data_IF_243180211783
#
_entry.id   IF_243180211783
#
_cell.length_a   1.000
_cell.length_b   1.000
_cell.length_c   1.000
_cell.angle_alpha   90.00
_cell.angle_beta   90.00
_cell.angle_gamma   90.00
#
_symmetry.space_group_name_H-M   'P 1'
#
loop_
_entity.id
_entity.type
_entity.pdbx_description
1 polymer ?
#
# COMPACT_ATOMS: atom_id res chain seq x y z
N UNK A 1 95.20 1.95 -59.64
CA UNK A 1 94.66 0.97 -59.15
C UNK A 1 94.84 0.27 -58.04
N UNK A 2 93.89 0.22 -56.57
CA UNK A 2 94.81 0.04 -55.85
C UNK A 2 94.97 -1.54 -55.37
N UNK A 3 96.28 -1.53 -55.00
CA UNK A 3 96.71 -3.11 -55.10
C UNK A 3 96.17 -4.16 -53.54
N UNK A 4 95.64 -5.36 -54.26
CA UNK A 4 94.78 -6.05 -53.64
C UNK A 4 94.80 -6.11 -52.02
N UNK A 5 95.66 -5.96 -51.38
CA UNK A 5 96.02 -5.76 -50.09
C UNK A 5 95.23 -4.45 -49.55
N UNK A 6 95.74 -3.55 -50.34
CA UNK A 6 94.57 -1.77 -48.96
C UNK A 6 93.45 -2.09 -49.87
N UNK A 7 92.46 -3.10 -50.30
CA UNK A 7 91.27 -3.10 -50.80
C UNK A 7 90.73 -3.93 -49.66
N UNK A 8 91.17 -5.36 -49.48
CA UNK A 8 91.40 -6.33 -48.10
C UNK A 8 90.44 -5.19 -46.38
N UNK A 9 91.56 -4.56 -46.70
CA UNK A 9 91.99 -3.17 -45.45
C UNK A 9 91.24 -2.74 -45.21
N UNK A 10 90.39 -1.93 -46.18
CA UNK A 10 89.33 -1.24 -46.62
C UNK A 10 87.46 -1.92 -46.68
N UNK A 11 87.40 -3.12 -47.01
CA UNK A 11 86.52 -3.72 -46.79
C UNK A 11 86.67 -4.31 -45.14
N UNK A 12 87.55 -4.53 -44.56
CA UNK A 12 87.40 -5.42 -42.92
C UNK A 12 87.15 -3.78 -42.46
N UNK A 13 87.49 -2.59 -42.58
CA UNK A 13 87.02 -1.44 -42.15
C UNK A 13 85.35 -1.54 -41.90
N UNK A 14 84.99 -1.47 -43.44
CA UNK A 14 83.46 -1.01 -43.96
C UNK A 14 82.85 -2.24 -43.25
N UNK A 15 83.18 -3.69 -43.11
CA UNK A 15 82.15 -4.42 -42.27
C UNK A 15 82.62 -4.12 -40.51
N UNK A 16 83.95 -3.94 -40.11
CA UNK A 16 83.61 -3.36 -38.67
C UNK A 16 82.88 -2.36 -38.37
N UNK A 17 82.86 -1.77 -38.92
CA UNK A 17 82.05 -0.13 -39.13
C UNK A 17 80.34 -0.57 -38.85
N UNK A 18 80.18 -1.27 -40.27
CA UNK A 18 79.00 -1.85 -40.08
C UNK A 18 78.28 -2.57 -39.19
N UNK A 19 79.44 -3.44 -38.55
CA UNK A 19 79.02 -4.35 -37.22
C UNK A 19 79.12 -3.22 -36.20
N UNK A 20 79.74 -2.62 -36.12
CA UNK A 20 79.68 -1.28 -34.88
C UNK A 20 78.31 -0.61 -34.79
N UNK A 21 78.51 -0.19 -36.07
CA UNK A 21 76.86 0.77 -36.28
C UNK A 21 75.27 -0.55 -35.58
N UNK A 22 75.37 -1.53 -36.04
CA UNK A 22 74.59 -3.06 -35.84
C UNK A 22 74.51 -3.18 -34.26
N UNK A 23 75.59 -3.25 -33.31
CA UNK A 23 75.76 -3.11 -32.33
C UNK A 23 75.27 -1.73 -31.75
N UNK A 24 75.70 -0.52 -31.85
CA UNK A 24 75.01 0.45 -31.20
C UNK A 24 73.70 0.39 -31.25
N UNK A 25 72.77 -0.16 -32.08
CA UNK A 25 71.57 0.15 -32.44
C UNK A 25 70.97 -1.04 -31.93
N UNK A 26 71.60 -2.01 -31.73
CA UNK A 26 71.13 -3.51 -30.80
C UNK A 26 70.99 -2.65 -29.53
N UNK A 27 72.34 -2.34 -29.07
CA UNK A 27 72.50 -1.78 -27.39
C UNK A 27 71.92 -0.62 -26.83
N UNK A 28 71.23 -0.18 -28.31
CA UNK A 28 70.75 1.59 -27.32
C UNK A 28 69.42 1.19 -27.18
N UNK A 29 69.37 1.31 -25.88
CA UNK A 29 68.21 1.10 -24.76
C UNK A 29 66.62 1.71 -25.57
N UNK A 30 66.29 0.78 -26.04
CA UNK A 30 64.62 1.54 -26.65
C UNK A 30 64.19 2.09 -25.07
N UNK A 31 63.70 2.73 -24.57
CA UNK A 31 63.34 3.48 -23.56
C UNK A 31 61.69 3.66 -24.33
N UNK A 32 60.96 2.59 -23.78
CA UNK A 32 59.35 2.07 -23.90
C UNK A 32 58.73 3.18 -22.84
N UNK A 33 58.45 4.26 -23.31
CA UNK A 33 57.50 5.23 -22.33
C UNK A 33 56.24 4.67 -22.39
N UNK A 34 56.14 3.80 -21.14
CA UNK A 34 54.19 4.08 -21.31
C UNK A 34 53.81 4.54 -20.58
N UNK A 35 53.11 5.66 -20.98
CA UNK A 35 52.13 6.93 -20.77
C UNK A 35 50.76 6.12 -20.60
N UNK A 36 50.90 6.41 -18.61
CA UNK A 36 49.45 5.32 -18.35
C UNK A 36 48.78 6.69 -18.00
N UNK A 37 47.41 7.09 -18.50
CA UNK A 37 46.61 7.85 -17.71
C UNK A 37 46.13 7.46 -16.48
N UNK A 38 46.38 8.16 -16.12
CA UNK A 38 45.77 8.46 -14.38
C UNK A 38 44.21 9.35 -14.60
N UNK A 39 43.11 8.42 -14.09
CA UNK A 39 41.66 8.72 -14.39
C UNK A 39 41.80 9.28 -12.92
N UNK A 40 41.36 10.17 -12.65
CA UNK A 40 41.37 10.51 -10.94
C UNK A 40 39.78 10.91 -10.63
N UNK A 41 38.67 10.33 -10.14
CA UNK A 41 37.32 10.53 -10.07
C UNK A 41 37.11 12.23 -9.16
N UNK A 42 37.22 12.77 -9.97
CA UNK A 42 36.96 14.37 -9.04
C UNK A 42 35.36 14.16 -8.88
N UNK A 43 35.01 14.13 -7.83
CA UNK A 43 33.48 14.44 -6.79
C UNK A 43 33.22 15.78 -6.06
N UNK A 44 32.20 16.80 -6.74
CA UNK A 44 32.05 17.87 -5.93
C UNK A 44 30.66 18.25 -5.68
N UNK A 45 29.98 18.83 -4.76
CA UNK A 45 28.87 18.55 -4.03
C UNK A 45 28.60 20.33 -4.47
N UNK A 46 27.44 20.38 -5.52
CA UNK A 46 26.89 21.86 -5.93
C UNK A 46 25.34 21.98 -5.25
N UNK A 47 25.29 23.14 -4.61
CA UNK A 47 23.51 23.39 -4.07
C UNK A 47 23.13 24.07 -5.68
N UNK A 48 21.72 23.49 -6.19
CA UNK A 48 21.02 24.15 -7.30
C UNK A 48 19.70 24.23 -6.48
N UNK A 49 19.47 25.68 -6.14
CA UNK A 49 18.23 25.71 -5.59
C UNK A 49 16.80 26.01 -6.82
N UNK A 50 15.85 25.27 -6.35
CA UNK A 50 14.38 25.11 -7.25
C UNK A 50 13.59 26.46 -6.83
N UNK A 51 13.35 26.93 -7.66
CA UNK A 51 12.89 28.38 -7.55
C UNK A 51 11.37 28.25 -8.44
N UNK A 52 10.15 28.59 -7.91
CA UNK A 52 9.02 28.64 -8.50
C UNK A 52 9.60 29.96 -8.92
N UNK A 53 8.17 30.03 -10.57
CA UNK A 53 8.38 30.92 -11.12
C UNK A 53 7.01 31.98 -10.92
N UNK A 54 7.91 33.50 -10.47
CA UNK A 54 6.92 34.46 -10.23
C UNK A 54 7.45 34.77 -8.57
N UNK A 55 7.86 33.46 -7.63
CA UNK A 55 8.36 33.78 -6.40
C UNK A 55 9.12 34.61 -5.98
N UNK A 56 8.76 35.95 -5.26
CA UNK A 56 9.62 37.20 -4.51
C UNK A 56 10.76 36.61 -3.28
N UNK A 57 11.52 35.66 -3.95
CA UNK A 57 12.00 35.63 -3.20
C UNK A 57 14.05 35.87 -3.15
N UNK A 58 14.17 36.35 -1.76
CA UNK A 58 15.43 37.09 -1.66
C UNK A 58 16.46 35.88 -1.89
N UNK A 59 17.61 35.51 -3.23
CA UNK A 59 18.31 34.60 -3.29
C UNK A 59 19.55 35.04 -3.01
N UNK A 60 20.38 34.32 -1.76
CA UNK A 60 21.80 34.93 -1.36
C UNK A 60 22.70 34.71 -2.92
N UNK A 61 23.66 35.80 -3.10
CA UNK A 61 24.89 36.11 -3.66
C UNK A 61 25.29 34.84 -4.10
N UNK A 62 25.21 34.72 -5.35
CA UNK A 62 26.44 33.62 -6.47
C UNK A 62 25.08 31.89 -5.89
N UNK A 63 24.42 32.06 -5.64
CA UNK A 63 23.59 30.76 -5.74
C UNK A 63 22.71 30.82 -6.97
N UNK A 64 23.42 29.26 -7.80
CA UNK A 64 22.41 28.46 -8.77
C UNK A 64 20.99 28.62 -8.21
N UNK A 65 20.61 29.15 -9.36
CA UNK A 65 18.61 28.73 -9.66
C UNK A 65 18.36 27.95 -11.00
N UNK A 66 17.37 27.19 -10.74
CA UNK A 66 16.73 26.64 -11.89
C UNK A 66 15.27 27.11 -11.40
N UNK A 67 14.46 27.47 -12.21
CA UNK A 67 12.93 27.95 -11.88
C UNK A 67 12.34 26.45 -12.54
N UNK A 68 11.60 26.09 -11.71
CA UNK A 68 10.20 24.65 -11.30
C UNK A 68 9.51 25.47 -12.69
N UNK A 69 9.29 24.11 -13.24
CA UNK A 69 7.64 24.16 -14.31
C UNK A 69 6.69 23.36 -13.58
N UNK A 70 5.89 24.22 -13.32
CA UNK A 70 4.06 23.68 -12.95
C UNK A 70 3.39 22.63 -13.89
N UNK A 71 3.50 21.52 -13.75
CA UNK A 71 2.25 20.22 -14.68
C UNK A 71 0.99 20.50 -14.19
N UNK A 72 0.10 20.46 -15.04
CA UNK A 72 -1.17 20.14 -14.41
C UNK A 72 -1.53 19.52 -15.17
N UNK A 73 -3.10 18.61 -14.53
CA UNK A 73 -3.66 17.43 -14.89
C UNK A 73 -5.22 17.41 -14.25
N UNK A 74 -6.27 17.52 -15.18
CA UNK A 74 -7.41 17.60 -14.58
C UNK A 74 -8.10 16.41 -15.59
N UNK A 75 -8.34 15.42 -14.33
CA UNK A 75 -9.15 13.90 -14.70
C UNK A 75 -10.58 14.04 -14.27
N UNK A 76 -11.45 13.41 -14.77
CA UNK A 76 -13.05 12.88 -14.62
C UNK A 76 -13.07 11.19 -14.20
N UNK A 77 -13.53 10.97 -13.25
CA UNK A 77 -13.80 9.47 -12.95
C UNK A 77 -15.08 8.97 -12.80
N UNK A 78 -15.68 8.13 -13.32
CA UNK A 78 -17.21 7.29 -13.09
C UNK A 78 -17.00 5.91 -12.25
N UNK A 79 -17.19 5.34 -11.08
CA UNK A 79 -16.86 4.42 -10.98
C UNK A 79 -18.47 3.66 -10.16
N UNK A 80 -18.77 2.51 -10.35
CA UNK A 80 -19.61 1.85 -9.54
C UNK A 80 -19.03 1.63 -8.13
N UNK A 81 -19.79 1.60 -7.32
CA UNK A 81 -19.42 1.07 -5.98
C UNK A 81 -20.26 0.17 -5.81
N UNK A 82 -20.30 -1.50 -4.81
CA UNK A 82 -21.27 -2.21 -4.44
C UNK A 82 -20.54 -2.82 -3.60
N UNK A 83 -19.96 -2.03 -2.74
CA UNK A 83 -19.96 -2.51 -1.08
C UNK A 83 -20.94 -2.17 0.33
N UNK A 84 -21.62 -2.13 -0.37
CA UNK A 84 -22.78 -1.51 0.45
C UNK A 84 -22.87 -2.18 2.03
N UNK A 85 -23.14 -1.37 3.12
CA UNK A 85 -23.04 -2.22 4.19
C UNK A 85 -24.44 -3.15 4.15
N UNK A 86 -24.10 -4.58 4.66
CA UNK A 86 -25.32 -5.05 5.21
C UNK A 86 -25.87 -5.61 6.44
N UNK A 87 -26.99 -5.18 6.45
CA UNK A 87 -28.48 -5.28 7.45
C UNK A 87 -28.49 -7.21 7.99
N UNK A 88 -28.12 -7.42 8.95
CA UNK A 88 -28.60 -8.74 9.31
C UNK A 88 -30.35 -8.68 9.34
N UNK A 89 -31.40 -9.77 8.27
CA UNK A 89 -33.08 -9.47 8.08
C UNK A 89 -33.28 -10.94 8.50
N UNK A 90 -32.29 -11.84 8.77
CA UNK A 90 -32.43 -12.88 9.26
C UNK A 90 -33.44 -13.42 10.66
N UNK A 91 -34.02 -14.52 10.57
CA UNK A 91 -34.64 -14.62 11.80
C UNK A 91 -33.73 -15.33 12.86
N UNK A 92 -33.90 -15.53 14.22
CA UNK A 92 -33.45 -16.12 15.74
C UNK A 92 -33.70 -17.43 15.00
N UNK A 93 -33.17 -18.65 15.73
CA UNK A 93 -33.14 -19.64 15.81
C UNK A 93 -34.05 -19.53 17.52
N UNK A 94 -34.85 -21.16 17.76
CA UNK A 94 -35.53 -21.16 19.00
C UNK A 94 -35.72 -22.63 19.66
N UNK A 95 -35.54 -22.96 20.91
CA UNK A 95 -35.54 -24.10 21.18
C UNK A 95 -35.49 -23.97 22.91
N UNK A 96 -36.43 -25.53 23.50
CA UNK A 96 -36.74 -25.27 24.91
C UNK A 96 -35.31 -26.03 25.46
N UNK A 97 -34.68 -24.91 26.22
CA UNK A 97 -33.45 -25.65 26.86
C UNK A 97 -33.92 -25.82 28.73
N UNK A 98 -33.59 -26.40 28.54
CA UNK A 98 -33.83 -27.75 30.08
C UNK A 98 -32.25 -27.04 30.56
N UNK A 99 -32.88 -26.69 31.82
CA UNK A 99 -31.87 -25.51 33.31
C UNK A 99 -31.75 -27.02 33.76
N UNK A 100 -30.98 -27.62 34.26
CA UNK A 100 -30.42 -28.99 35.51
C UNK A 100 -29.39 -28.29 36.36
N UNK A 101 -29.82 -28.64 37.68
CA UNK A 101 -29.43 -28.13 38.66
C UNK A 101 -28.96 -29.39 39.44
N UNK A 102 -27.64 -29.75 39.49
CA UNK A 102 -27.26 -30.61 40.32
C UNK A 102 -26.88 -30.37 41.16
N UNK A 103 -26.74 -28.76 42.16
CA UNK A 103 -26.33 -28.50 43.23
C UNK A 103 -27.14 -28.63 44.33
N UNK A 104 -26.55 -28.56 45.75
CA UNK A 104 -27.70 -28.90 46.61
C UNK A 104 -28.23 -27.38 47.52
N UNK A 105 -28.36 -26.80 46.29
CA UNK A 105 -28.88 -25.19 46.42
C UNK A 105 -29.65 -24.90 45.14
N UNK A 106 -31.13 -23.82 45.48
CA UNK A 106 -31.88 -23.73 44.63
C UNK A 106 -30.97 -22.63 43.73
N UNK A 107 -31.32 -22.08 42.23
CA UNK A 107 -30.56 -21.17 41.54
C UNK A 107 -32.31 -20.74 40.84
N UNK A 108 -31.68 -18.80 40.97
CA UNK A 108 -32.59 -17.71 39.95
C UNK A 108 -31.87 -17.74 39.11
N UNK A 109 -32.90 -18.06 38.24
CA UNK A 109 -32.31 -17.86 37.08
C UNK A 109 -33.16 -15.94 36.02
N UNK A 110 -32.50 -15.20 35.84
CA UNK A 110 -33.46 -14.23 35.24
C UNK A 110 -33.78 -14.09 33.31
N UNK A 111 -35.27 -13.55 33.24
CA UNK A 111 -35.14 -13.52 32.04
C UNK A 111 -33.90 -12.83 31.49
N UNK A 112 -33.58 -13.12 30.18
CA UNK A 112 -32.42 -12.59 29.30
C UNK A 112 -31.13 -13.30 29.52
N UNK A 113 -30.92 -14.50 30.69
CA UNK A 113 -29.85 -14.86 31.16
C UNK A 113 -29.16 -15.04 29.78
N UNK A 114 -27.84 -15.30 29.52
CA UNK A 114 -27.38 -15.84 28.40
C UNK A 114 -26.93 -17.64 29.04
N UNK A 115 -26.91 -18.15 27.66
CA UNK A 115 -26.41 -19.59 28.06
C UNK A 115 -25.50 -20.00 26.93
N UNK A 116 -24.51 -20.27 26.51
CA UNK A 116 -23.70 -20.63 25.94
C UNK A 116 -22.80 -21.62 25.23
N UNK A 117 -23.06 -22.17 24.03
CA UNK A 117 -22.48 -23.67 24.26
C UNK A 117 -20.79 -23.42 23.79
N UNK A 118 -19.91 -24.51 23.55
CA UNK A 118 -18.88 -24.56 22.76
C UNK A 118 -18.34 -23.69 22.11
N UNK A 119 -18.89 -23.79 20.96
CA UNK A 119 -18.83 -23.36 19.74
C UNK A 119 -19.07 -21.33 20.10
N UNK A 120 -19.12 -20.81 21.05
CA UNK A 120 -19.45 -19.64 21.11
C UNK A 120 -20.46 -19.19 20.77
N UNK A 121 -21.89 -19.88 19.96
CA UNK A 121 -23.15 -19.48 20.42
C UNK A 121 -23.82 -18.88 21.21
N UNK A 122 -24.62 -17.97 21.33
CA UNK A 122 -25.49 -17.64 22.51
C UNK A 122 -26.66 -17.55 22.19
N UNK A 123 -27.60 -18.32 23.35
CA UNK A 123 -29.16 -18.43 23.22
C UNK A 123 -29.17 -17.25 24.67
N UNK A 124 -30.70 -17.01 25.30
CA UNK A 124 -30.95 -15.95 26.06
C UNK A 124 -32.46 -16.66 26.47
N UNK A 125 -32.49 -16.83 27.68
CA UNK A 125 -33.88 -17.60 28.16
C UNK A 125 -35.24 -16.23 27.95
N UNK A 126 -35.89 -16.94 27.71
CA UNK A 126 -37.27 -15.95 27.13
C UNK A 126 -37.93 -15.62 28.59
N UNK A 127 -38.05 -16.53 29.52
CA UNK A 127 -38.72 -16.23 30.90
C UNK A 127 -37.64 -16.51 32.45
N UNK A 128 -38.23 -15.72 33.13
CA UNK A 128 -37.23 -16.55 34.15
C UNK A 128 -37.72 -17.81 34.96
N UNK A 129 -36.55 -18.11 35.58
CA UNK A 129 -36.76 -19.48 35.74
C UNK A 129 -36.19 -19.83 37.40
N UNK A 130 -36.67 -20.53 38.41
CA UNK A 130 -36.65 -20.91 39.86
C UNK A 130 -36.10 -22.61 39.84
N UNK A 131 -34.96 -22.85 39.62
CA UNK A 131 -34.95 -24.82 39.86
C UNK A 131 -34.22 -24.74 41.24
N UNK A 132 -35.18 -25.73 42.08
CA UNK A 132 -34.91 -26.56 42.94
C UNK A 132 -33.48 -27.22 43.03
N UNK A 133 -32.83 -27.69 44.34
CA UNK A 133 -31.64 -28.13 44.42
C UNK A 133 -31.90 -29.79 43.61
N UNK A 134 -31.30 -30.28 42.70
CA UNK A 134 -31.46 -31.56 42.38
C UNK A 134 -32.71 -31.92 41.11
N UNK A 135 -33.24 -30.71 40.91
CA UNK A 135 -33.90 -30.40 40.03
C UNK A 135 -33.71 -30.22 38.40
N UNK A 136 -34.56 -30.33 37.45
CA UNK A 136 -34.33 -29.99 36.48
C UNK A 136 -35.87 -28.87 35.80
N UNK A 137 -35.59 -27.94 34.99
CA UNK A 137 -36.76 -26.98 34.24
C UNK A 137 -36.16 -26.71 33.14
N UNK A 138 -37.77 -27.18 32.17
CA UNK A 138 -37.24 -26.47 30.78
C UNK A 138 -38.02 -25.55 30.88
N UNK A 139 -37.76 -24.45 29.55
CA UNK A 139 -37.46 -22.87 30.14
C UNK A 139 -37.41 -22.55 28.31
N UNK A 140 -38.25 -21.48 27.49
CA UNK A 140 -37.99 -21.25 25.86
C UNK A 140 -36.61 -20.64 26.18
N UNK A 141 -35.85 -20.60 25.15
CA UNK A 141 -35.01 -19.69 24.29
C UNK A 141 -35.01 -19.52 23.40
N UNK A 142 -34.40 -18.58 23.17
CA UNK A 142 -34.34 -17.41 21.78
C UNK A 142 -32.76 -17.35 21.54
N UNK A 143 -31.73 -17.40 19.56
CA UNK A 143 -30.85 -17.34 19.66
C UNK A 143 -30.17 -15.78 19.89
N UNK A 144 -29.18 -15.42 20.15
CA UNK A 144 -28.62 -13.82 19.62
C UNK A 144 -28.47 -14.16 18.41
N UNK A 145 -28.19 -12.30 17.61
CA UNK A 145 -28.40 -11.96 16.62
C UNK A 145 -26.97 -12.68 16.17
N UNK A 146 -25.91 -12.56 17.65
CA UNK A 146 -24.42 -12.35 17.29
C UNK A 146 -23.81 -13.46 18.24
N UNK A 147 -23.33 -14.28 17.59
CA UNK A 147 -22.10 -15.47 18.90
C UNK A 147 -21.50 -14.84 19.68
N UNK A 148 -20.23 -14.94 20.34
CA UNK A 148 -19.34 -14.76 21.49
C UNK A 148 -18.01 -13.60 20.51
N UNK A 149 -18.05 -14.02 19.23
CA UNK A 149 -17.34 -13.46 18.45
C UNK A 149 -17.65 -12.12 17.33
N UNK A 150 -18.78 -12.48 17.33
CA UNK A 150 -19.20 -11.16 16.46
C UNK A 150 -20.16 -11.57 14.95
N UNK A 151 -20.11 -13.30 15.06
CA UNK A 151 -20.67 -13.64 13.89
C UNK A 151 -22.50 -14.15 14.11
N UNK A 152 -22.53 -13.69 12.63
CA UNK A 152 -24.06 -13.46 12.74
C UNK A 152 -24.59 -15.67 13.19
N UNK A 153 -25.40 -15.44 13.52
CA UNK A 153 -25.71 -16.74 14.26
C UNK A 153 -27.17 -17.36 13.28
N UNK A 154 -27.72 -16.49 13.17
CA UNK A 154 -29.26 -16.79 12.27
C UNK A 154 -29.25 -18.55 12.14
N UNK A 155 -29.00 -19.13 10.72
CA UNK A 155 -29.32 -20.29 10.51
C UNK A 155 -28.17 -21.36 11.20
N UNK A 156 -27.08 -20.54 11.30
CA UNK A 156 -26.19 -21.52 12.57
C UNK A 156 -26.71 -21.79 13.79
N UNK A 157 -28.17 -21.54 14.53
CA UNK A 157 -28.47 -21.43 16.06
C UNK A 157 -29.26 -22.57 15.41
N UNK A 158 -29.71 -23.44 14.30
CA UNK A 158 -30.39 -24.17 14.39
C UNK A 158 -30.12 -25.49 14.25
N UNK A 159 -29.25 -25.58 15.90
CA UNK A 159 -28.45 -26.56 16.25
C UNK A 159 -29.15 -27.93 16.92
N UNK A 160 -28.26 -28.71 16.56
CA UNK A 160 -28.99 -30.78 17.14
C UNK A 160 -29.73 -30.84 18.49
N UNK A 161 -29.97 -31.64 18.75
CA UNK A 161 -30.07 -31.95 20.54
C UNK A 161 -29.47 -32.34 21.09
N UNK A 162 -29.33 -32.41 22.32
CA UNK A 162 -27.97 -32.75 23.36
C UNK A 162 -26.82 -31.91 23.17
N UNK A 163 -27.00 -30.76 23.53
CA UNK A 163 -25.34 -29.83 23.31
C UNK A 163 -26.15 -29.33 24.52
N UNK A 164 -24.79 -29.31 24.98
CA UNK A 164 -24.40 -28.62 26.78
C UNK A 164 -24.72 -27.09 26.54
N UNK A 165 -25.01 -26.52 27.32
CA UNK A 165 -24.95 -24.55 27.39
C UNK A 165 -24.15 -24.25 28.80
N UNK A 166 -23.57 -23.55 29.04
CA UNK A 166 -22.92 -23.30 30.44
C UNK A 166 -23.70 -22.06 30.54
N UNK A 167 -23.38 -20.74 31.60
CA UNK A 167 -24.09 -19.92 31.62
C UNK A 167 -22.73 -18.81 32.32
N UNK A 168 -22.24 -17.86 31.23
CA UNK A 168 -21.07 -17.39 31.57
C UNK A 168 -21.12 -16.64 32.84
N UNK A 169 -22.09 -15.88 33.40
CA UNK A 169 -22.41 -15.25 34.54
C UNK A 169 -22.06 -16.31 36.17
N UNK A 170 -21.84 -17.63 36.00
CA UNK A 170 -21.59 -17.85 36.84
C UNK A 170 -20.13 -18.81 37.14
N UNK A 171 -19.67 -18.99 38.62
CA UNK A 171 -18.38 -19.26 38.45
C UNK A 171 -18.18 -20.97 38.18
N UNK A 172 -16.34 -21.02 37.28
CA UNK A 172 -16.55 -22.04 36.90
C UNK A 172 -16.75 -23.47 37.11
N UNK A 173 -16.94 -23.78 38.46
CA UNK A 173 -17.41 -24.56 39.34
C UNK A 173 -18.71 -25.01 39.48
N UNK A 174 -19.37 -23.54 39.35
CA UNK A 174 -21.27 -24.11 39.82
C UNK A 174 -21.75 -23.94 37.98
N UNK A 175 -20.91 -23.57 37.04
CA UNK A 175 -21.23 -24.45 35.66
C UNK A 175 -20.97 -25.46 35.51
N UNK A 176 -20.55 -26.41 36.53
CA UNK A 176 -20.63 -28.03 36.19
C UNK A 176 -21.59 -28.70 36.68
N UNK A 177 -22.18 -27.91 37.82
CA UNK A 177 -23.23 -28.25 38.54
C UNK A 177 -24.84 -27.55 37.95
N UNK A 178 -24.88 -26.43 37.21
CA UNK A 178 -25.73 -25.59 36.56
C UNK A 178 -25.37 -25.70 35.27
N UNK A 179 -25.76 -26.24 34.41
CA UNK A 179 -26.20 -25.90 33.28
C UNK A 179 -27.56 -25.84 32.08
N UNK A 180 -27.63 -25.63 31.01
CA UNK A 180 -28.68 -25.91 30.15
C UNK A 180 -28.19 -27.21 29.10
N UNK A 181 -29.36 -27.75 29.38
CA UNK A 181 -29.37 -28.62 27.64
C UNK A 181 -30.49 -28.42 26.69
N UNK A 182 -30.45 -28.77 25.30
CA UNK A 182 -31.19 -28.25 24.43
C UNK A 182 -31.41 -29.73 24.04
N UNK A 183 -32.91 -30.62 24.50
CA UNK A 183 -33.40 -31.97 24.49
C UNK A 183 -33.69 -32.04 23.01
N UNK A 184 -34.28 -30.95 22.49
CA UNK A 184 -34.75 -31.04 20.82
C UNK A 184 -33.58 -30.16 20.28
N UNK A 185 -34.07 -30.15 18.73
CA UNK A 185 -33.19 -29.52 17.82
C UNK A 185 -33.93 -28.21 17.85
N UNK A 186 -32.75 -27.36 18.13
CA UNK A 186 -33.21 -25.77 17.34
C UNK A 186 -33.57 -25.54 16.27
N UNK A 187 -34.55 -24.73 15.87
CA UNK A 187 -35.43 -24.52 14.66
C UNK A 187 -35.56 -22.87 14.65
N UNK A 188 -36.01 -22.71 12.97
CA UNK A 188 -36.58 -21.38 12.74
C UNK A 188 -35.53 -20.22 12.65
N UNK A 189 -34.25 -20.27 12.62
CA UNK A 189 -33.24 -19.66 12.38
C UNK A 189 -32.79 -19.83 10.78
N UNK A 190 -32.84 -18.42 10.32
CA UNK A 190 -32.28 -17.95 9.10
C UNK A 190 -31.34 -17.13 8.65
N UNK A 191 -30.65 -17.34 7.54
CA UNK A 191 -29.94 -15.98 7.34
C UNK A 191 -30.29 -15.23 5.96
N UNK A 192 -30.69 -14.12 6.15
CA UNK A 192 -30.66 -13.23 5.05
C UNK A 192 -29.78 -12.16 5.31
N UNK A 193 -29.27 -11.25 4.38
CA UNK A 193 -29.40 -9.80 4.58
C UNK A 193 -29.94 -8.60 3.66
N UNK A 194 -29.85 -7.99 4.08
CA UNK A 194 -30.14 -6.46 3.09
C UNK A 194 -29.50 -5.70 3.20
N UNK A 195 -28.87 -5.36 1.74
CA UNK A 195 -27.67 -4.22 1.59
C UNK A 195 -28.22 -2.90 2.03
N UNK A 196 -28.72 -2.07 2.54
CA UNK A 196 -29.19 -0.86 2.95
C UNK A 196 -27.69 0.31 2.78
N UNK A 197 -28.10 1.41 2.43
CA UNK A 197 -27.08 2.28 2.16
C UNK A 197 -27.22 2.61 3.25
N UNK A 198 -26.13 3.56 4.20
CA UNK A 198 -25.45 3.78 5.19
C UNK A 198 -24.61 5.48 4.29
N UNK A 199 -24.46 6.12 5.30
CA UNK A 199 -23.97 7.36 5.13
C UNK A 199 -22.34 7.21 5.09
N UNK A 200 -22.04 6.23 6.10
CA UNK A 200 -20.59 5.63 6.22
C UNK A 200 -20.12 5.24 4.62
N UNK A 201 -21.25 4.25 4.04
CA UNK A 201 -21.18 3.68 2.64
C UNK A 201 -20.07 4.34 1.83
N UNK A 202 -21.39 5.91 1.71
CA UNK A 202 -20.67 7.24 0.99
C UNK A 202 -19.53 7.48 1.14
N UNK A 203 -19.37 8.15 2.25
CA UNK A 203 -17.61 8.23 3.00
C UNK A 203 -16.53 6.92 2.36
N UNK A 204 -16.69 5.67 2.50
CA UNK A 204 -16.00 5.03 1.65
C UNK A 204 -15.80 4.93 0.38
N UNK A 205 -16.70 5.31 -0.14
CA UNK A 205 -17.00 4.94 -1.76
C UNK A 205 -16.30 6.63 -2.23
N UNK A 206 -16.57 7.50 -1.91
CA UNK A 206 -15.99 8.91 -1.83
C UNK A 206 -13.98 8.74 -1.81
N UNK A 207 -14.09 7.90 -0.87
CA UNK A 207 -12.66 7.74 -0.44
C UNK A 207 -11.81 6.96 -1.51
N UNK A 208 -12.26 5.61 -2.08
CA UNK A 208 -12.12 4.87 -2.89
C UNK A 208 -12.23 6.07 -4.50
N UNK A 209 -12.86 6.65 -4.83
CA UNK A 209 -12.54 7.33 -5.88
C UNK A 209 -11.75 8.34 -5.77
N UNK A 210 -11.47 9.23 -4.83
CA UNK A 210 -10.46 10.10 -4.53
C UNK A 210 -9.17 9.17 -5.08
N UNK A 211 -8.73 8.30 -4.16
CA UNK A 211 -7.57 7.35 -4.55
C UNK A 211 -7.12 6.62 -5.82
N UNK A 212 -8.85 6.60 -6.29
CA UNK A 212 -8.64 6.00 -8.30
C UNK A 212 -8.26 7.54 -9.02
N UNK A 213 -8.89 8.33 -8.12
CA UNK A 213 -8.90 9.91 -9.63
C UNK A 213 -6.89 10.54 -9.31
N UNK A 214 -6.45 9.61 -8.00
CA UNK A 214 -5.47 10.37 -7.82
C UNK A 214 -4.00 9.65 -8.40
N UNK A 215 -4.70 8.44 -8.73
CA UNK A 215 -3.85 7.24 -9.22
C UNK A 215 -3.89 7.41 -10.65
N UNK A 216 -5.12 8.10 -11.36
CA UNK A 216 -5.00 7.74 -12.84
C UNK A 216 -4.75 9.67 -13.01
N UNK A 217 -4.69 10.43 -12.38
CA UNK A 217 -4.03 11.48 -12.46
C UNK A 217 -2.50 11.70 -12.23
N UNK A 218 -1.59 10.95 -11.44
CA UNK A 218 -0.64 10.17 -11.41
C UNK A 218 0.10 9.94 -13.07
N UNK A 219 -0.70 8.95 -13.42
CA UNK A 219 -0.79 8.06 -14.71
C UNK A 219 -0.32 8.91 -15.97
N UNK A 220 -1.60 9.86 -16.07
CA UNK A 220 -1.67 10.93 -17.02
C UNK A 220 -0.45 11.48 -17.19
N UNK A 221 -0.70 12.35 -16.21
CA UNK A 221 0.68 13.57 -16.08
C UNK A 221 2.27 12.36 -16.36
N UNK A 222 2.24 11.69 -16.09
CA UNK A 222 3.66 10.94 -16.45
C UNK A 222 3.75 10.27 -17.55
N UNK A 223 2.23 9.99 -18.28
CA UNK A 223 2.28 9.67 -20.10
C UNK A 223 2.78 11.28 -20.69
N UNK A 224 2.00 12.19 -20.19
CA UNK A 224 2.27 13.46 -20.57
C UNK A 224 3.83 13.93 -20.69
N UNK A 225 4.12 13.14 -19.64
CA UNK A 225 5.65 13.94 -19.17
C UNK A 225 6.63 13.14 -20.39
N UNK A 226 6.25 12.05 -20.40
CA UNK A 226 7.02 10.81 -21.29
C UNK A 226 6.65 11.32 -22.97
N UNK A 227 5.41 11.67 -23.29
CA UNK A 227 5.10 12.16 -24.62
C UNK A 227 6.49 13.42 -25.19
N UNK A 228 5.81 14.54 -24.50
CA UNK A 228 6.90 15.99 -24.12
C UNK A 228 8.41 15.36 -23.98
N UNK A 229 8.51 14.79 -23.68
CA UNK A 229 10.23 14.66 -23.59
C UNK A 229 10.67 13.67 -24.53
N UNK A 230 9.60 12.84 -25.64
CA UNK A 230 9.88 11.96 -26.43
C UNK A 230 9.81 12.79 -27.62
N UNK A 231 9.43 14.02 -27.87
CA UNK A 231 9.12 15.08 -28.96
C UNK A 231 10.48 16.22 -28.87
N UNK A 232 11.11 16.45 -27.73
CA UNK A 232 12.22 17.45 -27.43
C UNK A 232 13.28 17.01 -27.33
N UNK A 233 13.90 17.81 -28.10
CA UNK A 233 15.30 17.20 -28.80
C UNK A 233 16.41 17.47 -27.78
N UNK A 234 16.31 18.74 -26.98
CA UNK A 234 17.12 19.71 -26.15
C UNK A 234 16.47 19.79 -24.41
N UNK A 235 15.23 19.23 -24.53
CA UNK A 235 15.23 19.75 -23.31
C UNK A 235 14.49 18.60 -22.60
N UNK A 236 14.89 17.93 -21.36
CA UNK A 236 13.83 16.86 -20.74
C UNK A 236 13.36 17.71 -19.22
N UNK A 237 12.48 17.06 -19.19
CA UNK A 237 12.03 17.55 -18.30
C UNK A 237 11.99 16.45 -17.03
N UNK A 238 11.80 16.69 -16.11
CA UNK A 238 11.92 15.79 -14.77
C UNK A 238 10.81 16.29 -13.69
N UNK A 239 9.90 15.46 -13.34
CA UNK A 239 9.21 15.57 -12.02
C UNK A 239 9.88 15.65 -10.97
N UNK A 240 9.21 16.60 -10.06
CA UNK A 240 9.70 16.02 -7.95
C UNK A 240 8.31 14.96 -7.44
N UNK A 241 9.13 14.01 -7.09
CA UNK A 241 8.48 12.93 -6.55
C UNK A 241 8.04 13.06 -5.45
N UNK A 242 8.06 14.03 -4.58
CA UNK A 242 7.60 14.13 -2.97
C UNK A 242 6.26 14.97 -2.79
N UNK A 243 5.68 14.70 -1.90
CA UNK A 243 4.46 14.82 -1.84
C UNK A 243 4.41 16.73 -1.50
N UNK A 244 5.51 17.30 -1.24
CA UNK A 244 5.97 18.92 -0.59
C UNK A 244 5.67 19.72 -2.08
N UNK A 245 6.06 18.67 -3.33
CA UNK A 245 6.06 19.50 -4.95
C UNK A 245 4.44 18.92 -5.50
N UNK A 246 3.47 18.46 -4.90
CA UNK A 246 2.22 18.41 -5.64
C UNK A 246 0.91 18.62 -4.98
N UNK A 247 -0.32 18.78 -5.42
CA UNK A 247 -1.36 19.54 -5.13
C UNK A 247 -2.23 18.84 -5.64
N UNK A 248 -3.02 18.23 -4.69
CA UNK A 248 -4.46 17.64 -5.15
C UNK A 248 -5.86 18.68 -5.30
N UNK A 249 -6.34 18.82 -5.91
CA UNK A 249 -7.98 19.21 -5.39
C UNK A 249 -9.35 18.73 -6.13
N UNK A 250 -9.49 17.98 -5.41
CA UNK A 250 -10.91 17.17 -5.80
C UNK A 250 -12.17 17.88 -5.75
N UNK A 251 -13.20 17.69 -6.84
CA UNK A 251 -14.15 18.57 -7.28
C UNK A 251 -15.13 17.79 -8.05
N UNK A 252 -16.64 18.11 -7.90
CA UNK A 252 -17.68 17.61 -9.01
C UNK A 252 -17.95 16.41 -8.40
N UNK A 253 -17.86 15.96 -7.09
CA UNK A 253 -18.14 15.13 -6.64
C UNK A 253 -19.72 14.45 -6.77
N UNK A 254 -20.44 13.96 -7.32
CA UNK A 254 -22.05 13.50 -7.28
C UNK A 254 -22.15 11.82 -6.94
N UNK A 255 -22.57 12.26 -5.76
CA UNK A 255 -22.81 11.14 -4.96
C UNK A 255 -24.54 10.88 -4.76
N UNK A 256 -24.83 9.60 -4.95
CA UNK A 256 -26.14 9.32 -4.16
C UNK A 256 -27.04 9.02 -3.50
N UNK A 257 -26.96 10.58 -2.65
CA UNK A 257 -27.47 10.55 -1.03
C UNK A 257 -28.78 10.47 -1.07
N UNK A 258 -29.04 10.73 -2.13
CA UNK A 258 -31.40 10.72 -1.93
C UNK A 258 -31.29 8.69 -1.82
N UNK A 259 -30.77 7.86 -1.69
CA UNK A 259 -31.16 6.81 -1.48
C UNK A 259 -30.32 6.10 0.14
N UNK A 260 -29.71 7.09 0.87
CA UNK A 260 -29.62 6.71 1.87
C UNK A 260 -31.04 6.51 2.77
N UNK A 261 -30.83 4.81 3.51
CA UNK A 261 -31.54 4.36 3.92
C UNK A 261 -32.40 3.48 3.11
N UNK A 262 -32.17 3.36 1.84
CA UNK A 262 -32.96 2.62 0.95
C UNK A 262 -31.90 1.26 0.28
N UNK A 263 -32.40 0.26 0.09
CA UNK A 263 -32.21 -1.13 0.00
C UNK A 263 -31.63 -0.68 -1.75
N UNK A 264 -30.42 -1.00 -1.61
CA UNK A 264 -29.63 -0.68 -3.56
C UNK A 264 -28.03 -1.68 -3.30
N UNK A 265 -27.69 -2.40 -4.50
CA UNK A 265 -26.85 -3.62 -4.49
C UNK A 265 -25.61 -2.73 -4.95
N UNK A 266 -25.86 -1.61 -5.52
CA UNK A 266 -24.67 -0.82 -5.90
C UNK A 266 -25.14 0.70 -6.62
N UNK A 267 -24.20 1.72 -6.38
CA UNK A 267 -24.41 2.78 -6.79
C UNK A 267 -23.35 3.62 -7.55
N UNK A 268 -23.62 4.36 -8.43
CA UNK A 268 -22.67 5.21 -9.26
C UNK A 268 -22.41 6.10 -8.47
N UNK A 269 -21.16 6.57 -8.68
CA UNK A 269 -20.42 7.52 -8.52
C UNK A 269 -19.32 8.41 -9.33
N UNK A 270 -19.38 9.98 -8.99
CA UNK A 270 -18.47 10.69 -10.03
C UNK A 270 -18.06 11.64 -9.07
N UNK A 271 -16.34 11.90 -9.78
CA UNK A 271 -15.70 13.04 -9.13
C UNK A 271 -14.96 13.10 -9.75
N UNK A 272 -14.09 14.35 -9.75
CA UNK A 272 -12.80 15.03 -10.81
C UNK A 272 -11.58 15.07 -9.68
N UNK A 273 -10.46 15.64 -10.45
CA UNK A 273 -8.95 15.82 -9.78
C UNK A 273 -8.47 17.03 -10.32
N UNK A 274 -8.14 17.61 -10.09
CA UNK A 274 -6.97 18.62 -10.36
C UNK A 274 -5.98 18.74 -9.66
N UNK A 275 -4.76 17.67 -10.64
CA UNK A 275 -3.60 17.20 -9.96
C UNK A 275 -2.59 18.26 -10.76
N UNK A 276 -1.84 18.90 -9.54
CA UNK A 276 -0.42 19.73 -9.81
C UNK A 276 0.62 18.67 -9.23
N UNK A 277 1.63 19.06 -9.90
CA UNK A 277 3.52 18.93 -9.92
C UNK A 277 4.08 19.68 -9.98
N UNK A 278 5.14 20.09 -9.45
CA UNK A 278 6.32 20.62 -9.77
C UNK A 278 7.66 19.60 -10.61
N UNK A 279 8.32 20.01 -11.70
CA UNK A 279 9.16 19.44 -12.57
C UNK A 279 10.05 20.31 -12.81
N UNK A 280 11.59 20.03 -13.17
CA UNK A 280 12.62 20.49 -13.74
C UNK A 280 13.44 20.21 -14.68
N UNK A 281 13.82 21.02 -15.33
CA UNK A 281 14.82 21.46 -16.59
C UNK A 281 15.95 20.22 -16.47
N UNK A 282 16.32 19.41 -16.46
CA UNK A 282 17.20 17.66 -16.05
C UNK A 282 18.41 18.48 -16.89
N UNK A 283 18.43 18.70 -18.27
CA UNK A 283 19.50 18.86 -18.90
C UNK A 283 19.73 20.65 -18.68
N UNK A 284 18.98 21.13 -18.35
CA UNK A 284 19.83 22.76 -17.79
C UNK A 284 20.73 22.14 -16.13
N UNK A 285 20.05 21.41 -15.10
CA UNK A 285 20.44 21.09 -14.12
C UNK A 285 22.16 20.37 -14.61
N UNK A 286 21.50 20.20 -15.31
CA UNK A 286 23.40 18.69 -15.67
C UNK A 286 24.22 19.79 -16.11
N UNK A 287 24.11 20.58 -17.09
CA UNK A 287 24.66 21.80 -17.37
C UNK A 287 25.40 22.54 -16.63
N UNK A 288 24.48 23.34 -15.62
CA UNK A 288 24.93 23.51 -14.26
C UNK A 288 25.86 23.06 -13.46
N UNK A 289 25.67 21.81 -13.11
CA UNK A 289 26.68 21.14 -12.76
C UNK A 289 28.15 20.48 -13.53
N UNK A 290 28.24 20.36 -14.47
CA UNK A 290 28.91 20.11 -15.53
C UNK A 290 29.83 21.53 -15.12
N UNK A 291 29.42 22.44 -15.41
CA UNK A 291 30.19 24.25 -15.03
C UNK A 291 30.91 24.13 -14.25
N UNK A 292 29.89 23.71 -13.06
CA UNK A 292 30.76 23.62 -11.88
C UNK A 292 31.79 22.59 -11.77
N UNK A 293 31.96 21.27 -12.07
CA UNK A 293 32.62 20.72 -12.34
C UNK A 293 34.11 21.05 -13.04
N UNK A 294 34.03 21.74 -14.31
CA UNK A 294 34.61 21.77 -14.94
C UNK A 294 35.17 23.17 -14.34
N UNK A 295 34.72 24.18 -13.18
CA UNK A 295 35.81 25.55 -12.76
C UNK A 295 36.67 24.83 -11.50
N UNK A 296 36.10 23.37 -11.35
CA UNK A 296 37.15 23.07 -10.23
C UNK A 296 38.53 22.01 -10.82
N UNK A 297 38.23 21.60 -12.03
CA UNK A 297 38.98 20.93 -12.89
C UNK A 297 40.40 21.71 -13.74
N UNK A 298 39.89 22.91 -14.31
CA UNK A 298 40.97 23.94 -14.68
C UNK A 298 41.49 24.76 -13.94
#
# INVERSE_FOLDING_TARGET
LLSLPKLRVWVLIAVSAILLIFVLFKLLPSADVRVWSRSETVSQTANIFLVQSGALIELPPRVRVLPMIELEVTVSKDITFDRISKNFIGTSSRVPMTIVNKSDEPYSIRKGSRVVNQAGMVFRLDDPVIIEAGEEVTVRSIADDTDLYGEIIGERGNVPSGIRWDFPGLAKKEQILVYGENRAQATGGTTAYSTVLKEEDLNIAKKQLEKELLTLANQMLDEELELTNSTALSRKIERLYYDIFTSATYSGFILPTQFIGQEVASMPIKGSITYKALAYDKQKALGMLLTELKSHVG
#
